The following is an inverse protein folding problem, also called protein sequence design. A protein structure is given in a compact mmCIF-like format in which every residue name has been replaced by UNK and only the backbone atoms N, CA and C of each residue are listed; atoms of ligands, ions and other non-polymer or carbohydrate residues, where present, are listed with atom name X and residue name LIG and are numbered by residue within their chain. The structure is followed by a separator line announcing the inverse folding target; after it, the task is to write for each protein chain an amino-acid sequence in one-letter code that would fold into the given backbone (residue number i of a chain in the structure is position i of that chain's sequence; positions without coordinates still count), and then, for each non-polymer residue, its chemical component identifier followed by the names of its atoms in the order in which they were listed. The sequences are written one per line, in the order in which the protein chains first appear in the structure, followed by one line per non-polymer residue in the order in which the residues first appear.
data_IF_468045293083
#
_entry.id   IF_468045293083
#
_cell.length_a   1.000
_cell.length_b   1.000
_cell.length_c   1.000
_cell.angle_alpha   90.00
_cell.angle_beta   90.00
_cell.angle_gamma   90.00
#
_symmetry.space_group_name_H-M   'P 1'
#
loop_
_entity.id
_entity.type
_entity.pdbx_description
1 polymer ?
#
# COMPACT_ATOMS: atom_id res chain seq x y z
N UNK A 1 11.92 -9.89 -4.65
CA UNK A 1 11.94 -8.90 -5.92
C UNK A 1 12.36 -7.37 -5.14
N UNK A 2 12.07 -7.31 -4.06
CA UNK A 2 12.68 -6.52 -3.45
C UNK A 2 13.83 -6.10 -2.76
N UNK A 3 14.26 -7.71 -2.53
CA UNK A 3 15.48 -8.30 -1.90
C UNK A 3 17.05 -7.54 -2.54
N UNK A 4 16.79 -7.09 -3.84
CA UNK A 4 18.34 -6.02 -4.40
C UNK A 4 17.37 -5.16 -5.05
N UNK A 5 16.72 -4.23 -4.40
CA UNK A 5 16.57 -2.61 -4.86
C UNK A 5 17.18 -1.90 -3.83
N UNK A 6 18.06 -1.37 -3.68
CA UNK A 6 19.09 -0.08 -3.07
C UNK A 6 17.82 0.66 -2.72
N UNK A 7 17.30 1.10 -1.52
CA UNK A 7 16.77 2.56 -1.35
C UNK A 7 17.63 3.68 -0.71
N UNK A 8 17.15 4.85 -0.89
CA UNK A 8 18.01 5.65 0.33
C UNK A 8 17.37 5.60 1.67
N UNK A 9 18.69 5.79 2.47
CA UNK A 9 18.33 5.73 3.75
C UNK A 9 17.68 6.52 4.71
N UNK A 10 16.74 7.70 3.42
CA UNK A 10 15.46 8.44 3.85
C UNK A 10 14.03 8.36 3.33
N UNK A 11 14.71 6.93 2.63
CA UNK A 11 12.90 6.26 2.06
C UNK A 11 13.11 4.88 2.66
N UNK A 12 11.65 4.45 3.32
CA UNK A 12 11.60 3.20 3.50
C UNK A 12 10.15 2.38 2.28
N UNK A 13 10.62 1.70 2.21
CA UNK A 13 10.28 0.64 1.07
C UNK A 13 9.39 -0.51 1.84
N UNK A 14 7.68 -0.35 1.94
CA UNK A 14 7.32 -1.87 2.32
C UNK A 14 6.76 -2.59 1.26
N UNK A 15 7.04 -3.67 1.22
CA UNK A 15 6.22 -4.97 0.24
C UNK A 15 5.62 -5.71 0.88
N UNK A 16 4.58 -5.89 0.63
CA UNK A 16 3.05 -7.00 0.51
C UNK A 16 2.39 -7.37 -0.48
N UNK A 17 3.08 -8.90 -0.83
CA UNK A 17 2.71 -9.62 -2.12
C UNK A 17 2.97 -8.40 -3.24
N UNK A 18 1.91 -8.24 -3.82
CA UNK A 18 1.67 -7.39 -5.30
C UNK A 18 1.91 -5.57 -4.52
N UNK A 19 1.56 -5.32 -3.81
CA UNK A 19 1.11 -4.05 -3.22
C UNK A 19 2.47 -3.03 -2.03
N UNK A 20 2.69 -2.05 -2.78
CA UNK A 20 4.22 -1.79 -2.81
C UNK A 20 4.12 -0.36 -2.13
N UNK A 21 4.70 0.44 -0.90
CA UNK A 21 4.56 1.52 -0.27
C UNK A 21 5.67 2.32 -0.21
N UNK A 22 6.10 3.10 -1.05
CA UNK A 22 7.28 4.05 -0.42
C UNK A 22 6.59 5.25 -0.06
N UNK A 23 7.86 5.81 1.47
CA UNK A 23 7.20 6.35 2.47
C UNK A 23 8.73 7.11 2.75
N UNK A 24 8.92 8.56 3.24
CA UNK A 24 9.67 9.21 3.69
C UNK A 24 9.58 10.62 4.10
N UNK A 25 10.17 11.33 4.79
CA UNK A 25 10.11 12.47 5.27
C UNK A 25 10.16 13.79 4.02
N UNK A 26 10.96 13.69 2.98
CA UNK A 26 10.94 14.83 1.98
C UNK A 26 9.95 14.18 0.58
N UNK A 27 9.60 14.91 0.26
CA UNK A 27 8.95 15.22 -0.61
C UNK A 27 9.60 14.34 -2.17
N UNK A 28 10.56 15.14 -2.50
CA UNK A 28 11.45 14.91 -3.15
C UNK A 28 12.46 13.23 -3.22
N UNK A 29 12.64 13.01 -1.92
CA UNK A 29 13.32 11.88 -2.04
C UNK A 29 12.42 10.75 -2.64
N UNK A 30 10.96 10.77 -1.80
CA UNK A 30 10.14 9.59 -1.88
C UNK A 30 9.95 9.86 -3.54
N UNK A 31 10.07 11.21 -4.12
CA UNK A 31 9.50 11.57 -5.73
C UNK A 31 10.94 10.62 -6.23
N UNK A 32 11.83 10.61 -6.42
CA UNK A 32 13.08 10.14 -6.63
C UNK A 32 12.83 8.51 -6.87
N UNK A 33 12.96 7.94 -5.42
CA UNK A 33 12.80 6.89 -5.33
C UNK A 33 11.70 5.73 -5.63
N UNK A 34 10.84 6.54 -5.73
CA UNK A 34 9.37 6.11 -6.93
C UNK A 34 9.67 5.87 -8.08
N UNK A 35 10.36 7.01 -8.58
CA UNK A 35 10.78 6.77 -9.77
C UNK A 35 11.71 5.46 -10.29
N UNK A 36 12.40 5.96 -9.05
CA UNK A 36 13.84 4.61 -9.15
C UNK A 36 13.40 3.28 -9.48
N UNK A 37 12.48 3.06 -8.42
CA UNK A 37 11.72 1.70 -7.82
C UNK A 37 11.16 1.22 -8.99
N UNK A 38 9.61 1.98 -10.13
CA UNK A 38 8.95 2.24 -10.83
C UNK A 38 10.05 1.46 -12.44
N UNK A 39 11.21 2.25 -11.92
CA UNK A 39 12.05 1.31 -13.44
C UNK A 39 12.72 0.09 -13.17
N UNK A 40 13.24 0.03 -12.23
CA UNK A 40 13.32 -1.03 -11.37
C UNK A 40 12.62 -2.09 -11.88
N UNK A 41 11.42 -2.05 -11.38
CA UNK A 41 10.09 -2.53 -11.12
C UNK A 41 10.08 -3.65 -13.48
N UNK A 42 10.23 -2.30 -13.98
CA UNK A 42 9.98 -2.54 -15.16
C UNK A 42 11.36 -3.49 -15.79
N UNK A 43 12.12 -3.32 -15.54
CA UNK A 43 13.73 -4.06 -15.78
C UNK A 43 13.45 -5.54 -15.62
N UNK A 44 13.15 -5.86 -14.52
CA UNK A 44 11.99 -6.77 -14.04
C UNK A 44 11.00 -8.09 -14.42
N UNK A 45 11.06 -7.06 -15.85
CA UNK A 45 9.76 -7.41 -16.40
C UNK A 45 8.03 -7.09 -15.72
N UNK A 46 7.90 -6.49 -14.88
CA UNK A 46 6.66 -6.51 -13.87
C UNK A 46 6.33 -5.19 -14.46
N UNK A 47 4.79 -5.41 -14.53
CA UNK A 47 4.16 -4.17 -14.87
C UNK A 47 3.09 -3.42 -13.75
N UNK A 48 3.36 -2.14 -13.72
CA UNK A 48 2.38 -1.52 -12.62
C UNK A 48 1.30 -0.69 -13.63
N UNK A 49 -0.13 -1.24 -12.89
CA UNK A 49 -1.45 -0.56 -13.52
C UNK A 49 -1.48 1.14 -12.93
N UNK A 50 -1.28 1.72 -13.98
CA UNK A 50 -0.87 3.50 -13.69
C UNK A 50 -1.95 3.74 -13.00
N UNK A 51 -3.38 3.39 -13.21
CA UNK A 51 -4.61 4.52 -12.66
C UNK A 51 -4.59 3.57 -11.28
N UNK A 52 -3.83 2.49 -10.92
CA UNK A 52 -3.76 2.13 -8.79
C UNK A 52 -3.04 2.69 -8.36
N UNK A 53 -1.81 3.24 -8.94
CA UNK A 53 -0.68 4.24 -8.40
C UNK A 53 -1.38 5.60 -7.42
N UNK A 54 -0.94 5.49 -6.31
CA UNK A 54 -1.02 6.53 -5.85
C UNK A 54 0.28 7.58 -6.03
N UNK A 55 0.40 8.76 -6.13
CA UNK A 55 1.51 9.22 -6.54
C UNK A 55 2.10 10.39 -5.91
N UNK A 56 2.84 10.29 -4.49
CA UNK A 56 3.59 10.84 -3.91
C UNK A 56 2.48 11.54 -3.45
N UNK A 57 1.70 11.34 -2.88
CA UNK A 57 0.59 11.96 -2.14
C UNK A 57 0.91 11.99 -0.39
N UNK A 58 0.26 13.05 0.50
CA UNK A 58 0.40 13.16 1.59
C UNK A 58 -0.60 12.17 2.15
N UNK A 59 -1.32 11.34 1.51
CA UNK A 59 -2.09 10.82 2.23
C UNK A 59 -2.83 9.62 1.36
N UNK A 60 -2.62 8.58 1.24
CA UNK A 60 -2.33 7.04 1.09
C UNK A 60 -3.44 6.25 1.26
N UNK A 61 -3.63 4.88 0.48
CA UNK A 61 -4.53 3.59 1.00
C UNK A 61 -3.84 2.34 0.85
N UNK A 62 -3.55 1.63 1.53
CA UNK A 62 -2.85 0.83 1.43
C UNK A 62 -2.73 -0.54 2.49
N UNK A 63 -2.87 -1.45 2.00
CA UNK A 63 -3.84 -2.81 2.50
C UNK A 63 -5.38 -2.78 3.49
N UNK A 64 -5.82 -1.89 3.13
CA UNK A 64 -7.22 -1.44 3.31
C UNK A 64 -7.37 -0.33 4.61
N UNK A 65 -6.01 0.53 4.64
CA UNK A 65 -5.92 1.29 5.89
C UNK A 65 -5.64 2.77 5.04
N UNK A 66 -6.29 3.98 5.65
CA UNK A 66 -5.81 5.46 4.76
C UNK A 66 -4.49 5.06 5.90
N UNK A 67 -3.37 6.10 5.36
CA UNK A 67 -1.92 6.39 5.67
C UNK A 67 -1.73 7.68 5.62
N UNK A 68 -1.78 8.91 6.72
CA UNK A 68 -1.02 9.71 6.42
C UNK A 68 0.02 9.88 7.75
N UNK A 69 0.79 11.31 7.67
CA UNK A 69 1.59 12.10 8.15
C UNK A 69 1.43 11.06 10.03
N UNK A 70 2.18 10.43 10.21
CA UNK A 70 2.49 9.61 11.62
C UNK A 70 0.91 9.28 12.02
N UNK A 71 0.27 9.17 11.42
CA UNK A 71 -1.23 8.21 11.47
C UNK A 71 -1.86 7.43 10.50
N UNK A 72 -2.77 6.76 11.00
CA UNK A 72 -2.99 5.48 10.42
C UNK A 72 -4.39 4.92 10.81
N UNK A 73 -5.60 5.53 10.20
CA UNK A 73 -7.03 4.33 9.99
C UNK A 73 -7.27 3.63 9.01
N UNK A 74 -8.76 2.94 9.26
CA UNK A 74 -9.05 1.74 8.48
C UNK A 74 -9.95 2.92 7.80
N UNK A 75 -9.31 2.22 6.15
CA UNK A 75 -9.76 3.26 5.06
C UNK A 75 -11.79 3.34 5.37
N UNK A 76 -12.04 4.23 4.46
CA UNK A 76 -13.92 4.33 4.46
C UNK A 76 -14.20 3.05 4.15
N UNK A 77 -14.13 2.78 2.94
CA UNK A 77 -14.38 1.45 2.02
C UNK A 77 -14.36 0.12 2.95
N UNK A 78 -13.49 -0.11 3.46
CA UNK A 78 -13.04 -1.34 4.64
C UNK A 78 -14.39 -1.19 5.63
N UNK A 79 -14.46 -0.08 6.17
CA UNK A 79 -15.27 0.64 7.28
C UNK A 79 -16.82 -0.07 6.67
N UNK A 80 -17.60 0.51 5.54
CA UNK A 80 -18.47 0.41 4.69
C UNK A 80 -18.82 -0.95 4.21
N UNK A 81 -17.36 -2.00 4.19
CA UNK A 81 -17.53 -3.04 3.59
C UNK A 81 -17.69 -4.17 5.55
N UNK A 82 -17.03 -3.85 5.91
CA UNK A 82 -17.94 -4.63 7.28
C UNK A 82 -19.12 -4.21 7.95
N UNK A 83 -19.66 -3.00 8.09
CA UNK A 83 -20.92 -2.71 8.21
C UNK A 83 -21.92 -3.10 7.47
N UNK A 84 -21.61 -3.75 6.02
CA UNK A 84 -22.94 -4.14 5.16
C UNK A 84 -22.67 -5.34 5.45
N UNK A 85 -21.55 -6.33 6.26
CA UNK A 85 -21.92 -7.59 6.37
C UNK A 85 -23.26 -7.76 7.19
N UNK A 86 -23.97 -9.30 6.24
CA UNK A 86 -25.02 -10.03 6.62
C UNK A 86 -24.55 -10.03 8.54
N UNK A 87 -25.79 -10.42 8.91
CA UNK A 87 -25.46 -11.06 10.56
C UNK A 87 -25.05 -12.71 10.47
N UNK A 88 -23.93 -12.73 10.32
CA UNK A 88 -23.34 -14.38 9.80
C UNK A 88 -24.24 -15.08 11.53
N UNK A 89 -24.97 -16.25 10.80
CA UNK A 89 -25.17 -17.75 10.89
C UNK A 89 -24.72 -18.60 10.20
N UNK A 90 -24.89 -19.78 11.01
CA UNK A 90 -24.01 -20.39 12.10
C UNK A 90 -22.55 -20.81 12.34
N UNK A 91 -22.10 -21.11 13.22
CA UNK A 91 -20.64 -21.09 14.00
C UNK A 91 -19.44 -21.11 12.23
N UNK A 92 -19.40 -21.77 11.33
CA UNK A 92 -18.97 -21.83 10.11
C UNK A 92 -18.52 -20.27 9.78
N UNK A 93 -19.45 -19.10 9.75
CA UNK A 93 -18.80 -18.34 8.67
C UNK A 93 -18.47 -16.81 9.77
N UNK A 94 -18.74 -17.22 10.86
CA UNK A 94 -17.91 -16.24 12.24
C UNK A 94 -16.74 -16.60 12.22
N UNK A 95 -15.95 -17.35 11.90
CA UNK A 95 -14.49 -17.73 11.69
C UNK A 95 -14.08 -16.95 10.58
N UNK A 96 -14.81 -16.61 9.53
CA UNK A 96 -14.19 -15.66 8.06
C UNK A 96 -14.79 -14.41 8.28
N UNK A 97 -15.87 -14.30 9.08
CA UNK A 97 -15.82 -12.63 9.51
C UNK A 97 -15.18 -12.37 10.41
N UNK A 98 -14.05 -13.04 11.40
CA UNK A 98 -13.20 -12.20 12.56
C UNK A 98 -11.80 -12.38 11.91
#
# INVERSE_FOLDING_TARGET
IMEKFKQKDTVTVLQYMDDLLVAGAEQSDVEEETVKLLNYLGQQGLQVYKRKVQFVEKEVKYLGHLISRGSRWLSPDRIAGIVELPVPKPVREVRQSL
#
